data_IF_570439311994
#
_entry.id   IF_570439311994
#
_cell.length_a   1.000
_cell.length_b   1.000
_cell.length_c   1.000
_cell.angle_alpha   90.00
_cell.angle_beta   90.00
_cell.angle_gamma   90.00
#
_symmetry.space_group_name_H-M   'P 1'
#
loop_
_entity.id
_entity.type
_entity.pdbx_description
1 polymer ?
#
# COMPACT_ATOMS: atom_id res chain seq x y z
N UNK A 1 6.45 15.00 13.14
CA UNK A 1 7.28 14.08 12.91
C UNK A 1 7.59 12.95 13.86
N UNK A 2 7.96 13.69 15.06
CA UNK A 2 7.96 12.98 16.61
C UNK A 2 6.72 11.68 16.82
N UNK A 3 5.43 12.08 16.38
CA UNK A 3 4.71 11.08 16.36
C UNK A 3 4.89 10.19 15.72
N UNK A 4 5.39 9.70 14.64
CA UNK A 4 5.79 8.18 14.26
C UNK A 4 7.05 8.01 14.57
N UNK A 5 7.96 8.70 14.77
CA UNK A 5 9.30 8.00 16.33
C UNK A 5 8.46 7.42 17.27
N UNK A 6 7.32 8.16 18.17
CA UNK A 6 7.05 7.89 19.30
C UNK A 6 5.66 6.71 18.96
N UNK A 7 4.96 6.32 18.23
CA UNK A 7 3.84 5.54 18.18
C UNK A 7 4.41 4.41 17.56
N UNK A 8 4.88 4.24 16.30
CA UNK A 8 5.72 3.66 15.33
C UNK A 8 6.87 2.80 15.43
N UNK A 9 7.91 3.70 16.02
CA UNK A 9 9.38 3.70 16.02
C UNK A 9 9.92 3.66 14.56
N UNK A 10 9.28 3.90 13.60
CA UNK A 10 9.93 4.59 12.21
C UNK A 10 10.51 6.44 12.44
N UNK A 11 11.67 6.23 11.25
CA UNK A 11 12.09 7.70 10.90
C UNK A 11 10.70 7.76 9.49
N UNK A 12 10.60 9.31 9.79
CA UNK A 12 9.15 9.89 8.58
C UNK A 12 10.17 10.80 8.14
N UNK A 13 10.10 10.69 6.62
CA UNK A 13 11.15 11.63 5.59
C UNK A 13 10.00 11.83 4.43
N UNK A 14 9.46 12.95 4.94
CA UNK A 14 8.92 13.89 3.76
C UNK A 14 9.17 13.98 2.19
N UNK A 15 8.85 13.18 1.16
CA UNK A 15 9.43 13.26 -0.21
C UNK A 15 8.57 14.06 -0.96
N UNK A 16 8.54 15.43 -1.08
CA UNK A 16 7.55 16.86 -1.88
C UNK A 16 8.20 16.77 -3.38
N UNK A 17 7.06 16.78 -4.05
CA UNK A 17 7.41 17.19 -5.44
C UNK A 17 8.28 18.80 -5.55
N UNK A 18 9.15 18.48 -6.18
CA UNK A 18 9.99 19.58 -7.01
C UNK A 18 9.04 20.94 -7.56
N UNK A 19 9.38 22.03 -7.09
CA UNK A 19 8.14 23.11 -6.77
C UNK A 19 8.07 23.57 -8.76
N UNK A 20 9.14 23.82 -9.43
CA UNK A 20 8.88 23.56 -10.84
C UNK A 20 9.30 22.61 -11.65
N UNK A 21 8.22 21.41 -10.83
CA UNK A 21 7.87 19.93 -11.86
C UNK A 21 7.47 20.44 -13.13
N UNK A 22 7.93 20.49 -13.93
CA UNK A 22 7.01 19.93 -15.36
C UNK A 22 6.56 19.22 -15.77
N UNK A 23 4.92 18.26 -16.07
CA UNK A 23 4.96 17.10 -16.44
C UNK A 23 4.88 16.13 -15.47
N UNK A 24 5.15 14.61 -15.75
CA UNK A 24 5.23 13.52 -14.68
C UNK A 24 7.14 13.52 -14.46
N UNK A 25 6.78 13.51 -13.11
CA UNK A 25 8.71 13.21 -12.56
C UNK A 25 8.33 11.99 -11.44
N UNK A 26 9.28 11.32 -11.48
CA UNK A 26 9.23 9.33 -11.00
C UNK A 26 9.71 10.31 -9.56
N UNK A 27 9.27 9.78 -8.55
CA UNK A 27 9.58 10.33 -6.74
C UNK A 27 9.92 8.53 -6.62
N UNK A 28 11.00 9.15 -5.71
CA UNK A 28 11.31 8.05 -5.12
C UNK A 28 10.58 6.89 -4.21
N UNK A 29 11.02 5.53 -4.82
CA UNK A 29 9.71 4.64 -4.05
C UNK A 29 8.65 4.75 -4.21
N UNK A 30 7.97 5.74 -4.75
CA UNK A 30 6.27 6.09 -5.23
C UNK A 30 5.52 4.95 -5.80
N UNK A 31 6.37 4.00 -6.84
CA UNK A 31 5.86 2.83 -7.19
C UNK A 31 5.66 1.81 -6.05
N UNK A 32 6.05 1.65 -5.15
CA UNK A 32 6.06 0.24 -4.13
C UNK A 32 4.45 0.70 -3.71
N UNK A 33 4.20 1.88 -3.51
CA UNK A 33 2.41 2.38 -2.52
C UNK A 33 1.80 2.23 -4.06
N UNK A 34 1.70 2.68 -5.29
CA UNK A 34 0.89 2.74 -6.09
C UNK A 34 0.71 0.98 -6.71
N UNK A 35 1.68 0.17 -6.05
CA UNK A 35 1.94 -1.32 -6.88
C UNK A 35 1.03 -1.98 -5.57
N UNK A 36 1.48 -1.64 -4.28
CA UNK A 36 0.46 -2.14 -3.24
C UNK A 36 -1.03 -1.75 -3.46
N UNK A 37 -1.40 -0.57 -4.12
CA UNK A 37 -2.58 -0.26 -4.07
C UNK A 37 -3.36 -1.17 -5.37
N UNK A 38 -2.46 -1.55 -6.35
CA UNK A 38 -2.92 -2.07 -7.77
C UNK A 38 -3.40 -3.65 -6.93
N UNK A 39 -2.95 -4.39 -6.42
CA UNK A 39 -2.83 -5.36 -5.86
C UNK A 39 -3.94 -5.48 -4.81
N UNK A 40 -4.24 -4.40 -4.12
CA UNK A 40 -5.20 -4.36 -3.54
C UNK A 40 -6.80 -4.52 -3.84
N UNK A 41 -6.70 -3.77 -4.77
CA UNK A 41 -7.80 -3.08 -5.68
C UNK A 41 -8.01 -4.93 -6.81
N UNK A 42 -8.06 -5.84 -6.96
CA UNK A 42 -8.05 -6.65 -7.71
C UNK A 42 -8.93 -7.23 -6.87
N UNK A 43 -9.16 -7.04 -5.24
CA UNK A 43 -9.89 -7.60 -4.46
C UNK A 43 -10.88 -6.56 -4.54
N UNK A 44 -12.03 -6.78 -5.38
CA UNK A 44 -13.54 -5.82 -5.57
C UNK A 44 -13.95 -5.22 -4.56
N UNK A 45 -13.57 -5.92 -3.30
CA UNK A 45 -13.91 -5.76 -1.87
C UNK A 45 -13.68 -4.39 -1.20
N UNK A 46 -12.12 -4.37 -1.73
CA UNK A 46 -10.96 -3.01 -1.35
C UNK A 46 -11.39 -2.04 -2.33
N UNK A 47 -11.71 -2.04 -3.50
CA UNK A 47 -12.20 -1.00 -4.14
C UNK A 47 -12.80 0.12 -3.98
N UNK A 48 -13.31 -0.11 -2.76
CA UNK A 48 -14.27 0.94 -2.02
C UNK A 48 -14.25 0.74 -0.72
N UNK A 49 -14.51 1.49 0.12
CA UNK A 49 -14.93 1.35 1.59
C UNK A 49 -16.29 0.90 1.71
N UNK A 50 -15.86 -0.47 2.14
CA UNK A 50 -17.34 -1.37 1.96
C UNK A 50 -17.67 -1.70 3.58
N UNK A 51 -16.32 -1.59 4.16
CA UNK A 51 -16.55 -2.08 5.69
C UNK A 51 -17.03 -1.46 6.70
N UNK A 52 -17.69 -1.51 7.37
CA UNK A 52 -18.43 -0.94 8.39
C UNK A 52 -17.33 -0.26 9.94
N UNK A 53 -16.22 -1.53 10.01
CA UNK A 53 -15.51 -1.01 11.30
C UNK A 53 -14.15 -1.18 10.89
N UNK A 54 -13.18 -0.90 11.17
CA UNK A 54 -11.78 -0.47 11.08
C UNK A 54 -10.74 -1.87 11.02
N UNK A 55 -11.83 -2.68 12.15
CA UNK A 55 -11.49 -4.18 11.79
C UNK A 55 -11.53 -4.78 11.24
N UNK A 56 -12.26 -4.92 10.38
CA UNK A 56 -13.11 -5.79 9.30
C UNK A 56 -12.32 -5.21 7.88
N UNK A 57 -11.83 -3.92 7.63
CA UNK A 57 -11.23 -3.27 6.38
C UNK A 57 -9.45 -3.90 6.88
N UNK A 58 -9.38 -3.95 8.28
CA UNK A 58 -7.90 -4.96 7.81
C UNK A 58 -7.90 -6.26 7.68
N UNK A 59 -8.78 -6.53 8.30
CA UNK A 59 -8.98 -8.12 7.99
C UNK A 59 -9.20 -8.38 6.35
N UNK A 60 -9.54 -7.79 5.47
CA UNK A 60 -9.84 -8.26 4.38
C UNK A 60 -8.21 -7.55 3.92
N UNK A 61 -7.60 -6.16 4.41
CA UNK A 61 -6.24 -6.12 3.69
C UNK A 61 -5.47 -7.16 3.55
N UNK A 62 -5.58 -8.16 5.00
CA UNK A 62 -4.58 -9.07 4.92
C UNK A 62 -4.66 -10.07 4.43
N UNK A 63 -6.34 -10.46 4.32
CA UNK A 63 -6.98 -11.66 3.15
C UNK A 63 -6.26 -11.19 1.92
N UNK A 64 -6.50 -10.32 1.30
CA UNK A 64 -6.11 -10.04 0.00
C UNK A 64 -4.64 -9.78 -0.02
N UNK A 65 -3.61 -9.76 0.95
CA UNK A 65 -2.34 -9.83 0.65
C UNK A 65 -1.56 -11.19 1.14
N UNK A 66 -2.38 -12.04 1.66
CA UNK A 66 -2.15 -13.60 2.00
C UNK A 66 -2.63 -13.80 0.37
N UNK A 67 -3.68 -13.85 -0.43
CA UNK A 67 -4.18 -14.77 -1.52
C UNK A 67 -3.08 -14.19 -2.43
N UNK A 68 -2.55 -12.71 -2.50
CA UNK A 68 -1.43 -12.65 -3.74
C UNK A 68 -0.34 -13.43 -3.04
N UNK A 69 -0.04 -13.63 -1.72
CA UNK A 69 1.49 -14.30 -1.60
C UNK A 69 1.26 -15.79 -1.87
N UNK A 70 0.30 -16.67 -1.49
CA UNK A 70 0.02 -17.85 -1.90
C UNK A 70 -0.07 -18.26 -3.59
N UNK A 71 -0.87 -17.03 -4.21
CA UNK A 71 -0.49 -17.41 -5.90
C UNK A 71 1.06 -17.13 -6.19
N UNK A 72 1.76 -15.98 -5.14
CA UNK A 72 3.47 -16.38 -5.66
C UNK A 72 4.12 -16.98 -4.98
N UNK A 73 3.51 -17.54 -4.29
CA UNK A 73 4.24 -19.48 -3.92
C UNK A 73 4.14 -20.24 -5.27
N UNK A 74 2.62 -20.55 -5.04
CA UNK A 74 2.05 -21.60 -5.65
C UNK A 74 2.70 -21.13 -7.64
N UNK A 75 2.52 -20.13 -7.96
CA UNK A 75 3.36 -19.61 -9.46
C UNK A 75 4.66 -19.93 -9.84
N UNK A 76 5.41 -20.00 -8.49
CA UNK A 76 6.84 -19.92 -8.64
C UNK A 76 7.22 -21.72 -8.93
N UNK A 77 6.22 -22.72 -8.97
CA UNK A 77 6.47 -23.92 -9.30
C UNK A 77 6.27 -24.75 -10.57
N UNK A 78 6.62 -23.49 -11.48
CA UNK A 78 6.83 -23.72 -13.16
C UNK A 78 8.05 -23.29 -13.48
#
# INVERSE_FOLDING_TARGET
MEWAAAALRMVLQVVKRAENAVGFKVLPRRWVIERTNGWLMRTRRLARDYERTTAAAEAMIYWSMTALMIRRLAGRSR
#
